data_IF_282152055470
#
_entry.id   IF_282152055470
#
_cell.length_a   1.000
_cell.length_b   1.000
_cell.length_c   1.000
_cell.angle_alpha   90.00
_cell.angle_beta   90.00
_cell.angle_gamma   90.00
#
_symmetry.space_group_name_H-M   'P 1'
#
loop_
_entity.id
_entity.type
_entity.pdbx_description
1 polymer ?
#
# COMPACT_ATOMS: atom_id res chain seq x y z
N UNK A 1 -18.70 -14.10 9.18
CA UNK A 1 -18.72 -12.61 9.04
C UNK A 1 -17.05 -12.13 8.30
N UNK A 2 -16.99 -12.48 6.94
CA UNK A 2 -15.60 -12.82 6.40
C UNK A 2 -15.55 -11.79 5.32
N UNK A 3 -16.75 -11.20 5.27
CA UNK A 3 -17.06 -9.88 4.29
C UNK A 3 -16.39 -8.62 4.18
N UNK A 4 -16.20 -8.34 4.84
CA UNK A 4 -15.85 -6.69 5.14
C UNK A 4 -14.49 -6.70 5.05
N UNK A 5 -13.44 -7.44 5.38
CA UNK A 5 -12.51 -7.03 5.08
C UNK A 5 -11.59 -6.98 3.43
N UNK A 6 -12.25 -8.67 3.21
CA UNK A 6 -11.92 -8.70 1.51
C UNK A 6 -12.85 -7.55 0.94
N UNK A 7 -13.64 -7.32 0.70
CA UNK A 7 -14.41 -6.05 0.37
C UNK A 7 -13.53 -5.04 0.53
N UNK A 8 -13.07 -4.48 1.14
CA UNK A 8 -12.15 -2.96 1.72
C UNK A 8 -10.76 -2.89 0.79
N UNK A 9 -10.07 -4.74 0.50
CA UNK A 9 -8.72 -4.58 0.23
C UNK A 9 -9.27 -4.58 -1.43
N UNK A 10 -10.98 -5.63 -2.31
CA UNK A 10 -10.84 -5.33 -3.53
C UNK A 10 -11.26 -3.34 -4.01
N UNK A 11 -11.77 -3.21 -3.30
CA UNK A 11 -11.92 -1.32 -3.17
C UNK A 11 -11.11 -0.68 -3.40
N UNK A 12 -9.62 -1.15 -2.52
CA UNK A 12 -8.41 -0.18 -2.34
C UNK A 12 -7.52 -0.40 -3.76
N UNK A 13 -7.77 -1.65 -4.25
CA UNK A 13 -7.12 -2.32 -5.68
C UNK A 13 -7.56 -2.04 -6.41
N UNK A 14 -9.12 -1.75 -6.58
CA UNK A 14 -9.59 -0.88 -7.92
C UNK A 14 -9.56 0.73 -7.94
N UNK A 15 -9.33 1.20 -6.95
CA UNK A 15 -9.12 2.91 -6.59
C UNK A 15 -7.74 2.36 -7.51
N UNK A 16 -6.41 1.60 -6.75
CA UNK A 16 -5.02 1.68 -7.46
C UNK A 16 -5.52 1.60 -9.02
N UNK A 17 -6.30 0.98 -9.31
CA UNK A 17 -6.68 0.60 -11.07
C UNK A 17 -6.92 1.75 -11.26
N UNK A 18 -8.33 2.68 -10.90
CA UNK A 18 -8.16 3.81 -11.62
C UNK A 18 -7.50 4.87 -11.81
N UNK A 19 -6.39 4.75 -10.23
CA UNK A 19 -5.08 5.71 -10.63
C UNK A 19 -4.15 5.65 -11.94
N UNK A 20 -3.64 3.97 -11.21
CA UNK A 20 -3.29 3.87 -12.62
C UNK A 20 -3.44 3.99 -14.40
N UNK A 21 -4.53 3.35 -14.96
CA UNK A 21 -5.07 4.04 -15.69
C UNK A 21 -5.68 5.51 -16.05
N UNK A 22 -5.29 6.46 -14.96
CA UNK A 22 -5.08 8.00 -15.28
C UNK A 22 -4.01 8.75 -15.63
N UNK A 23 -2.90 7.69 -14.85
CA UNK A 23 -1.23 7.59 -15.38
C UNK A 23 -1.15 7.04 -16.18
N UNK A 24 -2.05 5.92 -17.10
CA UNK A 24 -1.26 5.68 -18.42
C UNK A 24 -1.91 6.82 -19.55
N UNK A 25 -3.17 7.07 -19.41
CA UNK A 25 -4.11 7.85 -20.24
C UNK A 25 -3.26 9.01 -20.24
N UNK A 26 -2.20 9.77 -19.48
CA UNK A 26 -1.71 11.13 -19.19
C UNK A 26 0.04 10.69 -19.62
N UNK A 27 0.07 9.15 -20.36
CA UNK A 27 1.53 9.16 -20.69
C UNK A 27 2.67 8.77 -20.01
N UNK A 28 1.84 8.78 -18.16
CA UNK A 28 3.22 8.36 -17.59
C UNK A 28 3.19 7.15 -17.28
N UNK A 29 4.53 6.83 -16.62
CA UNK A 29 4.73 5.31 -16.46
C UNK A 29 4.56 4.94 -15.00
N UNK A 30 3.62 4.41 -14.83
CA UNK A 30 3.18 3.29 -13.43
C UNK A 30 4.41 2.28 -13.32
N UNK A 31 4.93 2.03 -12.24
CA UNK A 31 5.70 1.13 -12.19
C UNK A 31 5.37 -0.14 -10.67
N UNK A 32 4.32 -0.85 -11.28
CA UNK A 32 4.02 -2.02 -10.15
C UNK A 32 5.03 -2.58 -9.54
N UNK A 33 6.03 -3.40 -10.47
CA UNK A 33 7.42 -3.80 -9.69
C UNK A 33 7.80 -3.09 -8.78
N UNK A 34 7.70 -1.64 -8.55
CA UNK A 34 8.42 -0.79 -7.90
C UNK A 34 7.82 0.00 -6.91
N UNK A 35 6.40 -0.18 -6.77
CA UNK A 35 5.67 0.05 -5.62
C UNK A 35 5.78 -0.49 -4.51
N UNK A 36 5.66 0.17 -3.22
CA UNK A 36 5.92 -0.46 -1.97
C UNK A 36 4.73 -0.01 -1.70
N UNK A 37 3.92 -0.98 -0.03
CA UNK A 37 3.10 -0.34 0.31
C UNK A 37 3.54 -0.67 1.99
N UNK A 38 3.15 0.79 3.00
CA UNK A 38 3.18 0.67 4.07
C UNK A 38 1.85 1.00 4.95
N UNK A 39 1.32 0.08 5.92
CA UNK A 39 0.52 0.34 6.93
C UNK A 39 0.64 1.16 7.96
N UNK A 40 -0.01 2.33 8.08
CA UNK A 40 0.55 3.47 8.88
C UNK A 40 -0.76 2.93 10.17
N UNK A 41 -0.45 3.21 11.39
CA UNK A 41 -1.41 3.20 12.26
C UNK A 41 -1.07 3.12 13.90
N UNK A 42 -2.01 3.01 15.01
CA UNK A 42 -1.04 2.74 16.38
C UNK A 42 -1.12 1.29 16.25
N UNK A 43 -0.25 1.02 17.17
CA UNK A 43 0.69 -0.60 17.44
C UNK A 43 -1.26 -1.39 17.57
N UNK A 44 -1.92 -0.63 18.62
CA UNK A 44 -3.47 -1.82 18.78
C UNK A 44 -4.04 -1.87 17.23
N UNK A 45 -3.88 -1.04 16.96
CA UNK A 45 -4.89 -0.95 15.25
C UNK A 45 -4.02 -1.68 13.89
N UNK A 46 -2.46 -1.98 14.50
CA UNK A 46 -1.67 -2.89 13.30
C UNK A 46 -1.71 -4.00 13.52
N UNK A 47 -2.13 -4.66 14.96
CA UNK A 47 -2.07 -5.74 15.47
C UNK A 47 -3.76 -6.34 14.91
N UNK A 48 -4.46 -5.51 14.64
CA UNK A 48 -5.98 -5.72 13.96
C UNK A 48 -6.11 -6.22 12.73
N UNK A 49 -5.18 -5.59 11.64
CA UNK A 49 -4.75 -5.53 9.99
C UNK A 49 -3.71 -6.84 10.17
N UNK A 50 -4.74 -7.61 9.22
CA UNK A 50 -3.87 -8.75 8.16
C UNK A 50 -4.20 -8.67 7.32
N UNK A 51 -3.38 -8.22 6.04
CA UNK A 51 -3.13 -7.45 4.64
C UNK A 51 -1.77 -8.36 4.14
N UNK A 52 -1.99 -9.62 3.50
CA UNK A 52 -0.83 -10.46 3.26
C UNK A 52 -0.35 -10.03 2.04
N UNK A 53 -1.06 -9.56 1.38
CA UNK A 53 -0.69 -9.02 -0.20
C UNK A 53 -1.65 -7.48 -1.11
N UNK A 54 -1.38 -6.71 -1.68
CA UNK A 54 -2.06 -5.86 -2.54
C UNK A 54 -1.78 -6.34 -3.86
N UNK A 55 -2.74 -6.68 -4.85
CA UNK A 55 -2.65 -6.70 -5.85
C UNK A 55 -2.81 -5.04 -6.81
N UNK A 56 -1.33 -4.97 -7.53
CA UNK A 56 -1.27 -3.80 -8.32
C UNK A 56 -0.87 -4.66 -9.18
N UNK A 57 -1.93 -4.10 -10.63
CA UNK A 57 -1.54 -4.52 -11.63
C UNK A 57 -1.08 -5.83 -12.23
N UNK A 58 -1.64 -6.54 -11.89
CA UNK A 58 -0.90 -8.29 -11.57
C UNK A 58 0.49 -8.81 -10.77
N UNK A 59 0.56 -7.79 -10.08
CA UNK A 59 1.83 -8.06 -8.86
C UNK A 59 1.26 -7.95 -7.50
N UNK A 60 1.40 -8.55 -6.78
CA UNK A 60 1.66 -9.17 -5.32
C UNK A 60 2.25 -8.38 -4.57
N UNK A 61 1.81 -6.95 -4.27
CA UNK A 61 3.02 -6.37 -3.07
C UNK A 61 2.49 -6.50 -1.77
N UNK A 62 3.44 -6.85 -0.83
CA UNK A 62 3.93 -7.24 0.63
C UNK A 62 3.73 -5.55 1.48
N UNK A 63 2.99 -6.07 2.47
CA UNK A 63 3.45 -4.47 3.10
C UNK A 63 4.87 -4.53 3.63
N UNK A 64 5.11 -3.44 3.56
CA UNK A 64 6.71 -3.17 4.67
C UNK A 64 6.61 -2.19 5.81
N UNK A 65 7.74 -2.50 6.27
CA UNK A 65 8.03 -1.76 7.59
C UNK A 65 8.22 -0.44 8.01
N UNK A 66 8.81 0.00 7.17
CA UNK A 66 9.36 1.46 6.47
C UNK A 66 9.15 1.12 5.11
N UNK A 67 9.37 2.82 4.38
CA UNK A 67 9.40 3.31 3.33
C UNK A 67 10.12 4.37 3.29
N UNK A 68 10.96 4.80 2.26
CA UNK A 68 11.69 6.09 1.79
C UNK A 68 11.07 6.71 0.70
N UNK A 69 10.30 8.15 1.72
CA UNK A 69 9.94 8.39 0.51
C UNK A 69 10.64 10.09 0.14
N UNK A 70 11.02 10.63 -1.07
CA UNK A 70 11.48 12.22 -0.94
C UNK A 70 13.30 12.32 -0.10
N UNK A 71 14.00 11.03 0.16
CA UNK A 71 14.59 10.84 0.94
C UNK A 71 15.14 10.97 2.45
N UNK A 72 13.42 11.26 3.30
CA UNK A 72 12.78 10.52 4.52
C UNK A 72 12.26 9.51 4.89
N UNK A 73 12.92 8.47 6.00
CA UNK A 73 12.07 7.25 5.86
C UNK A 73 11.07 7.45 6.52
N UNK A 74 10.01 6.74 6.35
CA UNK A 74 8.63 6.30 7.33
C UNK A 74 8.36 5.03 7.90
N UNK A 75 8.36 5.03 8.90
CA UNK A 75 7.94 3.46 9.73
C UNK A 75 6.46 3.20 9.89
N UNK A 76 5.91 2.00 10.07
CA UNK A 76 4.96 1.82 10.57
C UNK A 76 4.11 2.79 11.67
N UNK A 77 5.04 2.82 12.59
CA UNK A 77 4.35 3.44 13.96
C UNK A 77 4.80 4.90 13.87
N UNK A 78 4.79 5.69 12.47
CA UNK A 78 5.37 7.25 12.52
C UNK A 78 6.50 7.21 13.62
N UNK A 79 7.46 6.72 14.26
CA UNK A 79 8.69 6.90 15.32
C UNK A 79 9.82 7.75 14.56
N UNK A 80 9.56 7.72 13.61
CA UNK A 80 10.92 8.73 12.83
C UNK A 80 12.17 8.00 13.12
N UNK A 81 12.12 6.35 14.13
CA UNK A 81 13.56 5.87 14.91
C UNK A 81 14.42 5.18 13.61
N UNK A 82 14.55 4.81 12.03
CA UNK A 82 15.25 4.31 11.14
C UNK A 82 15.87 5.68 10.66
N UNK A 83 17.63 5.73 11.23
CA UNK A 83 18.48 7.04 10.57
C UNK A 83 18.98 6.43 9.57
#
# INVERSE_FOLDING_TARGET
CEDNSESTLAALEDCISDVRTWLLSHKLMFKDSKTEFLVIGTPQQLLKINIESVNVGGVQIKPVDSVRNLGSWSDKHMSMSVH
#
